data_IF_048729852184
#
_entry.id   IF_048729852184
#
_cell.length_a   1.000
_cell.length_b   1.000
_cell.length_c   1.000
_cell.angle_alpha   90.00
_cell.angle_beta   90.00
_cell.angle_gamma   90.00
#
_symmetry.space_group_name_H-M   'P 1'
#
loop_
_entity.id
_entity.type
_entity.pdbx_description
1 polymer ?
#
# COMPACT_ATOMS: atom_id res chain seq x y z
N UNK A 1 -1.94 -0.15 -15.24
CA UNK A 1 -2.38 -1.50 -14.89
C UNK A 1 -2.08 -2.45 -15.80
N UNK A 2 -2.88 -2.72 -17.08
CA UNK A 2 -2.77 -3.46 -18.34
C UNK A 2 -1.85 -3.84 -18.79
N UNK A 3 -0.66 -2.71 -19.01
CA UNK A 3 0.62 -2.64 -19.65
C UNK A 3 1.55 -3.98 -18.68
N UNK A 4 1.16 -3.88 -17.48
CA UNK A 4 1.78 -4.86 -16.50
C UNK A 4 1.64 -6.20 -15.99
N UNK A 5 0.39 -6.15 -16.95
CA UNK A 5 0.03 -7.44 -16.47
C UNK A 5 -1.43 -7.90 -15.46
N UNK A 6 -1.46 -6.89 -15.04
CA UNK A 6 -2.66 -6.64 -13.97
C UNK A 6 -4.21 -6.76 -14.73
N UNK A 7 -4.78 -7.76 -14.04
CA UNK A 7 -6.18 -8.10 -14.58
C UNK A 7 -7.26 -7.50 -13.58
N UNK A 8 -6.89 -5.74 -13.89
CA UNK A 8 -7.44 -4.84 -13.53
C UNK A 8 -9.32 -5.34 -13.29
N UNK A 9 -9.94 -6.07 -14.41
CA UNK A 9 -11.18 -6.23 -14.32
C UNK A 9 -11.87 -7.27 -13.47
N UNK A 10 -10.82 -7.75 -12.91
CA UNK A 10 -10.81 -8.69 -11.76
C UNK A 10 -10.47 -8.47 -10.67
N UNK A 11 -10.65 -6.90 -9.91
CA UNK A 11 -10.07 -6.84 -8.78
C UNK A 11 -11.05 -7.10 -7.72
N UNK A 12 -10.69 -7.48 -6.71
CA UNK A 12 -11.99 -8.36 -5.55
C UNK A 12 -11.82 -7.38 -4.32
N UNK A 13 -10.44 -6.33 -4.12
CA UNK A 13 -10.37 -5.13 -3.13
C UNK A 13 -9.82 -4.19 -3.87
N UNK A 14 -9.71 -3.16 -3.45
CA UNK A 14 -8.85 -2.01 -3.07
C UNK A 14 -8.55 -1.32 -1.74
N UNK A 15 -7.54 -1.44 -1.14
CA UNK A 15 -7.21 -0.72 0.28
C UNK A 15 -6.31 0.90 -0.06
N UNK A 16 -7.34 1.64 0.41
CA UNK A 16 -6.74 3.16 0.29
C UNK A 16 -6.10 3.61 1.95
N UNK A 17 -4.73 3.51 1.81
CA UNK A 17 -4.19 4.07 2.88
C UNK A 17 -4.20 5.31 3.83
N UNK A 18 -4.66 6.51 2.82
CA UNK A 18 -4.96 8.11 3.39
C UNK A 18 -5.13 8.78 2.24
N UNK A 19 -5.85 10.11 2.76
CA UNK A 19 -6.08 10.89 1.75
C UNK A 19 -5.47 11.46 0.83
N UNK A 20 -4.58 11.40 0.60
CA UNK A 20 -3.26 12.22 -0.14
C UNK A 20 -3.73 11.91 -1.35
N UNK A 21 -3.25 12.85 -2.83
CA UNK A 21 -4.03 12.47 -4.17
C UNK A 21 -2.80 11.64 -4.93
N UNK A 22 -2.29 11.72 -4.34
CA UNK A 22 -1.22 10.56 -5.15
C UNK A 22 -1.53 9.08 -4.44
N UNK A 23 -2.39 8.78 -3.28
CA UNK A 23 -2.80 7.35 -2.85
C UNK A 23 -4.15 7.01 -3.12
N UNK A 24 -5.25 8.86 -2.92
CA UNK A 24 -6.42 8.32 -3.27
C UNK A 24 -7.14 8.62 -4.75
N UNK A 25 -6.11 9.19 -5.40
CA UNK A 25 -7.00 10.01 -6.96
C UNK A 25 -6.94 9.42 -7.87
N UNK A 26 -5.94 8.23 -8.05
CA UNK A 26 -6.15 7.18 -9.06
C UNK A 26 -7.37 6.32 -9.17
N UNK A 27 -8.38 6.47 -8.31
CA UNK A 27 -9.95 5.84 -7.97
C UNK A 27 -10.55 6.34 -8.61
N UNK A 28 -10.50 7.61 -8.62
CA UNK A 28 -11.63 8.33 -9.72
C UNK A 28 -11.32 7.94 -11.33
N UNK A 29 -10.27 8.14 -11.84
CA UNK A 29 -10.50 7.57 -12.80
C UNK A 29 -10.61 6.26 -13.30
N UNK A 30 -10.30 4.96 -12.69
CA UNK A 30 -10.05 4.12 -12.67
C UNK A 30 -11.99 3.30 -12.21
N UNK A 31 -12.54 3.89 -11.66
CA UNK A 31 -14.25 3.95 -11.80
C UNK A 31 -14.66 4.46 -12.57
N UNK A 32 -14.50 5.79 -12.86
CA UNK A 32 -15.07 6.34 -14.18
C UNK A 32 -14.56 5.19 -15.86
N UNK A 33 -13.49 5.12 -15.41
CA UNK A 33 -13.18 4.17 -17.10
C UNK A 33 -13.91 2.68 -16.72
N UNK A 34 -13.73 2.15 -15.89
CA UNK A 34 -14.66 0.76 -15.72
C UNK A 34 -16.32 0.83 -15.91
N UNK A 35 -16.44 1.97 -15.24
CA UNK A 35 -18.05 2.45 -15.79
C UNK A 35 -18.35 1.95 -17.08
N UNK A 36 -17.74 2.27 -18.15
CA UNK A 36 -17.84 2.12 -19.58
C UNK A 36 -17.23 1.06 -20.50
N UNK A 37 -16.25 0.07 -20.03
CA UNK A 37 -15.50 -0.65 -20.11
C UNK A 37 -16.70 -1.85 -20.66
N UNK A 38 -16.38 -2.49 -22.04
CA UNK A 38 -17.37 -3.58 -22.08
C UNK A 38 -17.64 -4.95 -21.13
N UNK A 39 -16.14 -5.25 -20.99
CA UNK A 39 -15.67 -6.34 -20.07
C UNK A 39 -16.47 -6.18 -18.71
N UNK A 40 -16.72 -5.04 -18.31
CA UNK A 40 -17.01 -4.37 -16.81
C UNK A 40 -18.64 -4.83 -16.78
N UNK A 41 -19.28 -5.28 -17.82
CA UNK A 41 -21.04 -4.66 -18.29
C UNK A 41 -21.03 -5.92 -17.93
N UNK A 42 -20.72 -7.17 -17.55
CA UNK A 42 -21.38 -8.64 -17.58
C UNK A 42 -20.44 -8.92 -16.12
N UNK A 43 -19.55 -7.63 -15.20
CA UNK A 43 -18.96 -8.15 -13.69
C UNK A 43 -20.41 -8.36 -12.65
N UNK A 44 -20.54 -9.94 -12.45
CA UNK A 44 -21.17 -9.80 -11.10
C UNK A 44 -20.80 -10.01 -10.11
N UNK A 45 -19.22 -9.75 -10.22
CA UNK A 45 -17.92 -9.57 -8.53
C UNK A 45 -18.19 -8.66 -7.88
N UNK A 46 -18.65 -8.51 -6.98
CA UNK A 46 -18.49 -6.87 -6.15
C UNK A 46 -16.93 -6.65 -5.95
N UNK A 47 -16.69 -4.94 -6.23
CA UNK A 47 -15.53 -4.66 -5.98
C UNK A 47 -15.50 -3.90 -4.56
N UNK A 48 -14.55 -4.12 -3.45
CA UNK A 48 -14.97 -3.64 -2.22
C UNK A 48 -13.27 -2.59 -1.72
N UNK A 49 -13.81 -1.81 -1.75
CA UNK A 49 -12.75 -0.37 -0.99
C UNK A 49 -12.72 -0.19 -0.03
N UNK A 50 -11.72 -0.62 0.44
CA UNK A 50 -10.89 -0.59 1.99
C UNK A 50 -10.72 0.87 1.98
N UNK A 51 -10.77 1.63 3.01
CA UNK A 51 -10.15 2.54 3.78
C UNK A 51 -10.27 3.04 4.86
N UNK A 52 -10.10 4.06 5.73
CA UNK A 52 -9.77 4.75 6.63
C UNK A 52 -10.73 5.02 7.61
N UNK A 53 -11.19 5.63 8.51
CA UNK A 53 -12.29 6.14 8.95
C UNK A 53 -12.44 7.68 7.70
N UNK A 54 -13.47 7.90 7.51
CA UNK A 54 -13.75 9.18 7.26
C UNK A 54 -13.44 9.12 5.46
N UNK A 55 -13.22 7.72 4.81
CA UNK A 55 -13.37 7.50 3.30
C UNK A 55 -14.23 7.55 2.73
N UNK A 56 -15.68 6.66 3.56
CA UNK A 56 -16.72 7.11 2.24
C UNK A 56 -16.99 8.65 2.81
N UNK A 57 -16.88 9.42 3.49
CA UNK A 57 -17.41 10.84 3.27
C UNK A 57 -16.59 11.71 2.05
N UNK A 58 -15.46 11.21 1.89
CA UNK A 58 -13.99 11.91 1.06
C UNK A 58 -14.63 11.35 -0.49
N UNK A 59 -14.74 9.85 -0.35
CA UNK A 59 -15.81 8.71 -1.60
C UNK A 59 -17.03 9.63 -1.98
N UNK A 60 -18.05 10.02 -1.25
CA UNK A 60 -19.27 10.81 -1.63
C UNK A 60 -19.27 12.23 -1.92
N UNK A 61 -17.71 12.48 -1.62
CA UNK A 61 -17.69 13.98 -1.71
C UNK A 61 -17.00 14.34 -3.45
N UNK A 62 -16.07 13.15 -3.78
CA UNK A 62 -15.59 12.97 -4.87
C UNK A 62 -16.78 12.47 -5.67
N UNK A 63 -17.56 11.56 -5.74
CA UNK A 63 -18.58 10.92 -6.47
C UNK A 63 -19.55 11.97 -7.04
N UNK A 64 -19.83 13.21 -6.16
CA UNK A 64 -21.27 13.93 -6.46
C UNK A 64 -20.56 15.10 -6.74
N UNK A 65 -19.83 15.65 -7.38
CA UNK A 65 -18.45 16.19 -8.28
C UNK A 65 -19.20 15.75 -9.75
N UNK A 66 -20.31 17.07 -9.60
CA UNK A 66 -20.97 16.76 -11.32
C UNK A 66 -21.51 15.18 -11.56
N UNK A 67 -21.25 14.99 -12.72
CA UNK A 67 -21.90 13.98 -12.89
C UNK A 67 -21.02 12.59 -12.68
N UNK A 68 -19.97 12.17 -11.72
CA UNK A 68 -18.97 11.65 -11.99
C UNK A 68 -19.38 10.08 -11.26
N UNK A 69 -20.59 10.02 -10.44
CA UNK A 69 -21.21 8.64 -10.01
C UNK A 69 -20.63 7.81 -9.83
N UNK A 70 -19.23 8.01 -9.16
CA UNK A 70 -18.55 6.48 -9.28
C UNK A 70 -19.00 5.55 -8.44
N UNK A 71 -19.83 5.71 -7.62
CA UNK A 71 -20.75 4.26 -7.18
C UNK A 71 -22.03 4.04 -7.88
N UNK A 72 -22.16 4.81 -9.37
CA UNK A 72 -22.99 3.95 -10.09
C UNK A 72 -22.13 2.93 -11.05
N UNK A 73 -21.54 1.83 -10.72
CA UNK A 73 -21.17 0.82 -11.47
C UNK A 73 -22.26 -0.01 -12.12
N UNK A 74 -21.54 -0.57 -13.49
CA UNK A 74 -22.56 -1.90 -13.81
C UNK A 74 -22.30 -2.98 -12.80
N UNK A 75 -21.54 -3.02 -11.91
CA UNK A 75 -21.38 -4.13 -10.87
C UNK A 75 -21.51 -3.41 -8.99
N UNK A 76 -21.92 -4.33 -8.34
CA UNK A 76 -21.59 -4.14 -7.26
C UNK A 76 -20.31 -2.75 -6.64
N UNK A 77 -20.27 -2.12 -6.08
CA UNK A 77 -19.26 -1.24 -5.23
C UNK A 77 -19.77 -0.65 -4.13
N UNK A 78 -18.96 -1.98 -2.69
CA UNK A 78 -18.75 -1.48 -1.44
C UNK A 78 -17.73 -0.89 -0.84
N UNK A 79 -18.18 0.37 0.19
CA UNK A 79 -17.31 0.98 0.82
C UNK A 79 -17.22 0.15 1.98
N UNK A 80 -15.88 0.03 2.84
CA UNK A 80 -15.55 -0.14 4.04
C UNK A 80 -14.16 0.05 5.04
N UNK A 81 -15.14 0.69 6.03
CA UNK A 81 -14.46 1.72 6.67
C UNK A 81 -13.27 0.88 7.71
N UNK A 82 -12.25 0.72 8.14
CA UNK A 82 -11.49 0.12 8.56
C UNK A 82 -10.95 0.57 9.90
N UNK A 83 -11.23 0.20 11.27
CA UNK A 83 -10.88 0.60 12.25
C UNK A 83 -9.03 -0.35 12.69
N UNK A 84 -8.21 0.85 12.94
CA UNK A 84 -6.99 0.20 13.77
C UNK A 84 -6.97 -1.22 14.38
N UNK A 85 -6.15 -1.98 14.63
CA UNK A 85 -6.24 -3.05 15.29
C UNK A 85 -6.97 -4.25 15.47
N UNK A 86 -7.74 -4.04 14.34
CA UNK A 86 -9.39 -4.57 14.06
C UNK A 86 -8.56 -5.54 12.97
N UNK A 87 -9.07 -7.05 13.41
CA UNK A 87 -8.27 -7.62 12.06
C UNK A 87 -9.86 -7.82 11.14
N UNK A 88 -9.46 -7.85 10.02
CA UNK A 88 -11.08 -7.97 9.14
C UNK A 88 -10.23 -8.70 7.57
N UNK A 89 -10.73 -9.50 6.72
CA UNK A 89 -10.29 -10.25 5.84
C UNK A 89 -10.81 -9.49 4.75
N UNK A 90 -10.03 -9.39 3.98
CA UNK A 90 -9.92 -8.76 2.64
C UNK A 90 -10.55 -9.65 1.51
N UNK A 91 -10.47 -10.75 1.37
CA UNK A 91 -10.93 -11.79 0.72
C UNK A 91 -11.51 -13.24 1.44
N UNK A 92 -11.95 -14.28 1.16
CA UNK A 92 -11.27 -15.38 1.64
C UNK A 92 -10.22 -15.76 1.61
N UNK A 93 -9.55 -15.75 3.08
CA UNK A 93 -8.47 -17.00 3.51
C UNK A 93 -7.54 -15.34 3.31
N UNK A 94 -7.71 -13.87 3.30
CA UNK A 94 -6.76 -13.34 3.15
C UNK A 94 -7.11 -12.39 4.20
N UNK A 95 -6.36 -12.05 5.45
CA UNK A 95 -6.66 -11.44 6.41
C UNK A 95 -5.78 -10.56 6.81
N UNK A 96 -6.05 -9.15 7.07
CA UNK A 96 -5.25 -8.05 7.53
C UNK A 96 -6.05 -7.32 8.77
N UNK A 97 -4.40 -6.55 9.09
CA UNK A 97 -4.77 -5.48 10.12
C UNK A 97 -4.45 -4.29 9.46
N UNK A 98 -4.59 -3.05 10.07
CA UNK A 98 -4.50 -2.07 9.74
C UNK A 98 -3.84 -1.11 11.05
N UNK A 99 -2.86 -0.23 10.87
CA UNK A 99 -2.29 0.06 12.09
C UNK A 99 -1.87 1.96 11.59
N UNK A 100 -2.56 2.56 12.49
CA UNK A 100 -2.04 4.42 12.12
C UNK A 100 -0.51 4.60 12.07
N UNK A 101 -0.32 5.46 11.30
CA UNK A 101 1.32 5.58 10.96
C UNK A 101 1.15 6.90 11.29
N UNK A 102 2.47 7.76 11.24
CA UNK A 102 2.97 8.97 11.67
C UNK A 102 3.38 9.80 10.43
N UNK A 103 1.85 10.22 9.59
CA UNK A 103 1.74 10.81 9.01
C UNK A 103 0.56 12.02 8.60
N UNK A 104 -0.46 11.66 8.42
CA UNK A 104 -2.08 12.10 8.67
C UNK A 104 -2.74 11.43 10.06
N UNK A 105 -3.81 11.85 10.39
CA UNK A 105 -4.37 11.20 11.45
C UNK A 105 -5.24 10.21 10.75
N UNK A 106 -5.70 9.83 9.62
CA UNK A 106 -6.18 8.58 9.13
C UNK A 106 -5.43 7.60 8.43
N UNK A 107 -4.02 7.87 8.35
CA UNK A 107 -2.79 6.89 7.70
C UNK A 107 -3.14 5.97 8.39
N UNK A 108 -2.49 5.13 7.54
CA UNK A 108 -2.70 3.59 8.02
C UNK A 108 -1.59 2.69 7.10
N UNK A 109 -0.82 1.75 8.21
CA UNK A 109 0.22 0.48 7.31
C UNK A 109 -0.75 -0.25 7.23
N UNK A 110 -0.56 -1.74 6.64
CA UNK A 110 -1.19 -2.58 6.78
C UNK A 110 -0.47 -3.65 6.85
N UNK A 111 -0.47 -4.96 7.70
CA UNK A 111 -0.13 -6.26 7.55
C UNK A 111 -1.23 -7.28 6.53
N UNK A 112 -0.75 -7.97 6.25
CA UNK A 112 -1.62 -8.95 5.05
C UNK A 112 -0.59 -9.86 5.30
N UNK A 113 -2.18 -11.38 5.16
CA UNK A 113 -1.68 -12.56 5.91
C UNK A 113 -2.56 -13.55 4.79
N UNK A 114 -1.76 -14.19 4.27
CA UNK A 114 -2.89 -15.72 3.17
C UNK A 114 -1.62 -16.70 3.67
N UNK A 115 -2.33 -17.38 4.64
CA UNK A 115 -2.18 -18.77 5.16
C UNK A 115 -0.47 -18.67 5.68
N UNK A 116 0.83 -18.54 5.67
CA UNK A 116 1.60 -18.54 6.60
C UNK A 116 2.49 -17.65 5.73
N UNK A 117 2.14 -16.92 4.77
CA UNK A 117 2.46 -16.13 3.72
C UNK A 117 2.33 -14.51 4.53
N UNK A 118 3.12 -13.62 4.69
CA UNK A 118 2.87 -12.12 5.32
C UNK A 118 3.71 -11.68 4.64
N UNK A 119 2.92 -10.20 4.50
CA UNK A 119 3.42 -8.79 4.06
C UNK A 119 3.40 -7.63 5.06
N UNK A 120 3.77 -6.52 5.50
CA UNK A 120 3.42 -5.41 5.56
C UNK A 120 3.77 -4.65 4.77
N UNK A 121 3.03 -3.80 4.41
CA UNK A 121 3.14 -2.19 3.47
C UNK A 121 3.23 -1.13 4.54
N UNK A 122 3.85 -0.04 4.66
CA UNK A 122 3.88 1.19 5.53
C UNK A 122 2.92 2.13 5.21
N UNK A 123 2.92 2.16 3.99
CA UNK A 123 2.04 3.63 3.21
C UNK A 123 2.83 4.56 3.61
N UNK A 124 2.49 5.92 3.84
CA UNK A 124 3.67 6.76 4.52
C UNK A 124 3.65 6.65 5.39
N UNK A 125 4.55 7.20 5.79
CA UNK A 125 5.37 7.43 7.88
C UNK A 125 6.29 7.75 8.00
N UNK A 126 6.24 8.83 8.66
CA UNK A 126 7.70 9.16 9.49
C UNK A 126 8.05 8.12 10.79
N UNK A 127 9.30 8.18 11.03
CA UNK A 127 9.68 6.80 12.04
C UNK A 127 8.93 6.94 13.16
N UNK A 128 8.07 5.30 13.37
CA UNK A 128 7.59 5.12 14.25
C UNK A 128 8.03 3.70 14.54
N UNK A 129 8.55 3.17 15.73
CA UNK A 129 8.84 2.16 16.40
C UNK A 129 7.90 1.14 16.38
N UNK A 130 6.80 1.07 16.75
CA UNK A 130 5.60 0.32 16.86
C UNK A 130 5.81 -0.28 15.07
N UNK A 131 5.67 0.13 13.74
CA UNK A 131 6.01 -0.46 12.62
C UNK A 131 6.73 -1.43 12.65
N UNK A 132 8.00 -1.39 13.01
CA UNK A 132 8.59 -2.28 13.36
C UNK A 132 8.13 -3.74 14.08
N UNK A 133 7.50 -3.43 15.01
CA UNK A 133 6.51 -4.55 15.89
C UNK A 133 5.23 -5.29 14.99
N UNK A 134 4.59 -3.99 13.83
CA UNK A 134 3.71 -5.07 12.83
C UNK A 134 4.54 -5.69 12.23
N UNK A 135 5.60 -5.20 11.78
CA UNK A 135 6.52 -5.91 10.56
C UNK A 135 7.46 -7.11 11.43
N UNK A 136 7.15 -7.72 12.23
CA UNK A 136 8.87 -8.46 12.93
C UNK A 136 8.21 -10.06 12.03
N UNK A 137 9.34 -10.24 11.50
CA UNK A 137 9.92 -11.35 11.20
C UNK A 137 8.76 -11.68 9.70
N UNK A 138 8.30 -10.94 9.48
CA UNK A 138 7.53 -10.81 7.85
C UNK A 138 8.29 -11.75 6.88
N UNK A 139 7.78 -12.01 6.12
CA UNK A 139 7.96 -12.45 4.74
C UNK A 139 8.98 -11.18 3.44
N UNK A 140 7.72 -10.42 3.69
CA UNK A 140 8.00 -9.10 2.84
C UNK A 140 7.46 -7.57 3.65
N UNK A 141 8.59 -6.37 4.02
CA UNK A 141 8.25 -5.53 4.50
C UNK A 141 8.42 -4.45 2.81
N UNK A 142 7.41 -4.03 2.62
CA UNK A 142 7.25 -2.70 1.86
C UNK A 142 7.19 -1.78 2.94
N UNK A 143 8.46 -0.60 2.06
CA UNK A 143 8.64 0.19 3.16
C UNK A 143 8.91 2.12 2.97
N UNK A 144 7.68 3.07 2.74
CA UNK A 144 8.38 4.10 2.53
C UNK A 144 9.75 4.44 2.37
N UNK A 145 10.49 4.73 1.66
CA UNK A 145 11.60 6.20 1.63
C UNK A 145 11.78 7.13 0.86
N UNK A 146 11.12 8.01 1.17
CA UNK A 146 10.86 9.10 0.68
C UNK A 146 12.34 10.30 0.03
N UNK A 147 12.93 10.24 0.95
CA UNK A 147 14.40 10.53 0.99
C UNK A 147 15.81 10.02 1.48
N UNK A 148 17.03 10.39 0.79
CA UNK A 148 17.92 9.78 1.06
C UNK A 148 19.08 9.60 2.33
N UNK A 149 19.33 11.67 2.60
CA UNK A 149 19.77 11.70 3.59
C UNK A 149 18.91 12.30 4.57
N UNK A 150 17.75 13.76 3.61
CA UNK A 150 17.56 14.62 4.93
C UNK A 150 16.05 14.83 4.16
N UNK A 151 14.88 14.99 5.71
CA UNK A 151 13.66 15.36 4.98
C UNK A 151 13.39 16.93 5.46
N UNK A 152 12.21 17.37 4.66
CA UNK A 152 12.10 18.48 5.26
C UNK A 152 11.09 18.53 6.65
N UNK A 153 10.28 17.38 6.45
CA UNK A 153 9.89 17.51 8.25
C UNK A 153 9.84 15.86 8.47
N UNK A 154 8.85 15.41 9.58
CA UNK A 154 8.85 14.21 9.83
C UNK A 154 8.10 12.86 9.62
N UNK A 155 6.88 13.67 8.56
CA UNK A 155 6.13 12.41 8.00
C UNK A 155 6.62 11.47 6.98
N UNK A 156 7.72 11.14 6.57
CA UNK A 156 8.41 10.49 5.95
C UNK A 156 9.76 10.42 6.42
N UNK A 157 10.30 9.05 5.95
CA UNK A 157 11.11 7.79 6.16
C UNK A 157 12.62 8.66 5.41
N UNK A 158 13.49 9.01 5.88
CA UNK A 158 14.97 9.04 4.81
C UNK A 158 15.81 7.33 4.78
N UNK A 159 16.26 6.99 4.26
CA UNK A 159 17.13 5.81 3.93
C UNK A 159 17.33 5.08 4.91
N UNK A 160 18.43 6.02 6.29
CA UNK A 160 18.88 5.26 7.42
C UNK A 160 17.90 5.29 8.66
N UNK A 161 16.55 5.38 8.64
CA UNK A 161 15.52 5.47 9.33
C UNK A 161 14.96 3.95 8.84
N UNK A 162 14.28 3.73 7.59
CA UNK A 162 14.52 2.86 6.97
C UNK A 162 14.78 1.54 7.35
N UNK A 163 16.47 1.66 7.40
CA UNK A 163 17.19 0.40 7.36
C UNK A 163 17.20 0.32 8.76
N UNK A 164 16.72 1.13 9.80
CA UNK A 164 16.89 0.89 10.72
C UNK A 164 15.51 0.41 11.40
N UNK A 165 14.48 0.61 10.51
CA UNK A 165 13.20 -0.17 10.84
C UNK A 165 13.00 -1.96 10.11
N UNK A 166 14.01 -2.29 9.96
CA UNK A 166 14.02 -3.14 8.70
C UNK A 166 14.67 -4.17 9.71
N UNK A 167 15.88 -3.73 10.25
CA UNK A 167 17.17 -3.87 11.23
C UNK A 167 16.31 -4.70 12.21
N UNK A 168 14.91 -3.61 12.90
CA UNK A 168 14.35 -4.12 14.44
C UNK A 168 13.53 -5.06 13.91
N UNK A 169 12.05 -5.32 12.41
CA UNK A 169 11.54 -5.61 12.13
C UNK A 169 11.95 -7.05 12.17
N UNK A 170 13.21 -7.06 10.81
CA UNK A 170 13.75 -8.67 11.07
C UNK A 170 13.24 -9.75 9.88
N UNK A 171 12.28 -8.62 8.50
CA UNK A 171 11.56 -9.42 7.60
C UNK A 171 12.75 -10.10 7.31
N UNK A 172 12.03 -11.32 6.02
CA UNK A 172 13.08 -12.17 5.18
C UNK A 172 13.45 -11.15 4.12
N UNK A 173 12.57 -10.21 3.43
CA UNK A 173 12.96 -9.14 2.71
C UNK A 173 12.10 -8.29 2.72
N UNK A 174 13.00 -6.96 2.20
CA UNK A 174 12.46 -5.81 2.35
C UNK A 174 12.49 -5.09 0.72
N UNK A 175 11.56 -3.88 0.67
CA UNK A 175 11.03 -3.33 -0.59
C UNK A 175 11.25 -1.69 0.27
N UNK A 176 11.88 -0.97 -0.52
CA UNK A 176 11.82 0.63 -0.21
C UNK A 176 11.02 0.96 -1.50
N UNK A 177 10.22 2.11 -1.33
CA UNK A 177 9.25 2.71 -2.10
C UNK A 177 9.28 4.08 -1.91
N UNK A 178 8.11 4.81 -2.72
CA UNK A 178 7.91 6.00 -2.57
C UNK A 178 9.48 7.14 -2.85
N UNK A 179 9.96 6.86 -3.72
CA UNK A 179 10.71 7.50 -4.02
C UNK A 179 10.68 9.20 -4.08
N UNK A 180 11.26 10.07 -3.76
CA UNK A 180 11.06 11.30 -4.18
C UNK A 180 12.31 11.77 -5.03
N UNK A 181 12.26 12.75 -5.72
CA UNK A 181 13.37 13.12 -6.80
C UNK A 181 14.70 13.33 -6.36
N UNK A 182 14.87 13.19 -5.24
CA UNK A 182 16.62 13.57 -4.42
C UNK A 182 16.84 12.23 -4.71
N UNK A 183 16.49 11.04 -4.92
CA UNK A 183 16.67 9.28 -5.31
C UNK A 183 16.94 9.38 -6.67
N UNK A 184 16.41 10.31 -7.72
CA UNK A 184 16.91 10.55 -9.17
C UNK A 184 18.32 10.18 -9.67
N UNK A 185 19.05 11.22 -8.79
CA UNK A 185 20.58 11.08 -9.28
C UNK A 185 21.42 10.00 -8.14
N UNK A 186 21.18 9.11 -7.50
CA UNK A 186 21.42 8.11 -6.31
C UNK A 186 21.60 6.58 -6.65
N UNK A 187 22.33 6.48 -6.32
CA UNK A 187 23.23 4.91 -6.31
C UNK A 187 22.24 4.13 -5.15
N UNK A 188 21.58 3.61 -5.48
CA UNK A 188 19.99 2.97 -4.69
C UNK A 188 21.33 1.59 -4.13
N UNK A 189 21.79 0.75 -4.85
CA UNK A 189 22.61 -0.42 -4.27
C UNK A 189 23.56 0.18 -3.06
N UNK A 190 24.03 1.52 -3.51
CA UNK A 190 25.46 1.91 -2.61
C UNK A 190 24.95 2.69 -1.65
N UNK A 191 24.17 3.11 -1.44
CA UNK A 191 23.51 3.58 -0.21
C UNK A 191 22.68 2.54 0.71
N UNK A 192 22.59 1.77 -0.31
CA UNK A 192 21.30 0.60 0.70
C UNK A 192 22.77 0.05 1.42
N UNK A 193 23.96 -0.51 0.47
CA UNK A 193 24.82 -1.20 0.85
C UNK A 193 26.25 -0.70 2.10
N UNK A 194 25.91 0.88 2.50
CA UNK A 194 26.52 1.68 3.48
C UNK A 194 26.40 1.75 4.54
N UNK A 195 24.78 1.41 4.80
CA UNK A 195 24.07 1.42 5.72
C UNK A 195 23.47 -0.30 6.20
N UNK A 196 24.52 -1.38 5.66
CA UNK A 196 24.91 -2.91 5.69
C UNK A 196 23.68 -3.47 6.35
N UNK A 197 22.53 -3.82 5.39
CA UNK A 197 21.04 -4.35 6.04
C UNK A 197 20.71 -5.33 6.46
N UNK A 198 20.42 -5.93 7.18
CA UNK A 198 20.19 -7.43 7.78
C UNK A 198 19.78 -8.70 6.85
N UNK A 199 18.90 -8.10 5.92
CA UNK A 199 18.20 -8.83 4.69
C UNK A 199 18.52 -8.00 3.25
N UNK A 200 18.23 -8.40 2.14
CA UNK A 200 17.87 -8.05 0.98
C UNK A 200 17.04 -6.79 0.79
N UNK A 201 17.53 -6.20 0.69
CA UNK A 201 16.98 -4.66 0.55
C UNK A 201 16.67 -3.90 -1.30
N UNK A 202 15.51 -3.88 -1.64
CA UNK A 202 14.97 -3.87 -3.25
C UNK A 202 14.87 -2.69 -3.48
N UNK A 203 14.76 -2.10 -4.70
CA UNK A 203 14.12 -1.12 -5.19
C UNK A 203 12.68 -1.14 -5.52
N UNK A 204 11.58 -0.85 -5.37
CA UNK A 204 10.70 -1.06 -5.97
C UNK A 204 10.93 -0.31 -7.08
N UNK A 205 9.78 -0.85 -8.68
CA UNK A 205 9.80 0.04 -9.71
C UNK A 205 8.46 -0.62 -10.46
N UNK A 206 7.52 0.18 -11.41
CA UNK A 206 7.01 -0.23 -11.52
C UNK A 206 6.46 -1.44 -12.80
N UNK A 207 6.05 -2.10 -12.07
CA UNK A 207 5.56 -3.73 -12.67
C UNK A 207 6.59 -4.68 -11.93
N UNK A 208 7.35 -4.34 -11.54
CA UNK A 208 8.37 -5.52 -10.38
C UNK A 208 6.89 -6.37 -9.97
N UNK A 209 7.76 -7.83 -10.40
CA UNK A 209 6.58 -8.48 -9.64
C UNK A 209 7.75 -9.75 -8.67
N UNK A 210 7.00 -9.90 -7.51
CA UNK A 210 8.17 -10.38 -6.62
C UNK A 210 7.76 -11.94 -6.28
N UNK A 211 7.80 -13.26 -6.23
CA UNK A 211 7.45 -14.46 -5.88
C UNK A 211 7.59 -14.43 -4.60
N UNK A 212 7.19 -14.78 -3.35
CA UNK A 212 7.20 -15.06 -2.17
C UNK A 212 7.07 -16.28 -1.62
N UNK A 213 7.86 -17.41 -2.24
CA UNK A 213 7.62 -18.87 -1.68
C UNK A 213 8.13 -19.51 -0.57
N UNK A 214 7.15 -20.25 0.08
CA UNK A 214 7.25 -20.95 1.36
C UNK A 214 8.67 -21.67 0.93
N UNK A 215 9.55 -21.49 1.49
CA UNK A 215 10.79 -22.82 1.67
C UNK A 215 10.06 -23.33 2.84
N UNK A 216 9.87 -24.72 2.28
CA UNK A 216 9.73 -25.52 3.05
C UNK A 216 11.58 -25.74 3.25
N UNK A 217 11.72 -25.43 5.23
CA UNK A 217 12.41 -25.98 5.67
C UNK A 217 12.63 -27.19 5.45
#
# INVERSE_FOLDING_TARGET
MAEIGVDWSNLDAIWISHFHMDHVGGLGPLLAGTKHAPQMQERQKPLTIYGPVGFEKLFDGISSVRDYKLREQPFPVNIIEITTMEKFEIVAGLEAVAMSTEHTPESHAIHIRDGETTVVYSADTGFDGKLAALATNVDLMLLECAFVHQKPNKKHLILSEAIHLIRKAKPRRAMLTHFYPEWDDVDFEKEVELLSPMCEVIQAEDGLTLQLTMYNG
#
